data_IF_268416441828
#
_entry.id   IF_268416441828
#
_cell.length_a   1.000
_cell.length_b   1.000
_cell.length_c   1.000
_cell.angle_alpha   90.00
_cell.angle_beta   90.00
_cell.angle_gamma   90.00
#
_symmetry.space_group_name_H-M   'P 1'
#
loop_
_entity.id
_entity.type
_entity.pdbx_description
1 polymer ?
#
# COMPACT_ATOMS: atom_id res chain seq x y z
N UNK A 1 19.90 21.19 12.39
CA UNK A 1 18.49 21.62 12.28
C UNK A 1 18.16 21.46 10.78
N UNK A 2 17.66 19.76 10.39
CA UNK A 2 17.23 19.34 8.80
C UNK A 2 15.51 20.12 9.14
N UNK A 3 15.38 20.26 7.96
CA UNK A 3 13.76 21.28 7.42
C UNK A 3 13.06 20.43 7.60
N UNK A 4 11.36 21.05 7.44
CA UNK A 4 10.31 20.62 7.49
C UNK A 4 9.65 20.20 6.18
N UNK A 5 10.21 19.60 4.97
CA UNK A 5 10.18 19.76 3.38
C UNK A 5 9.60 18.27 2.97
N UNK A 6 9.35 17.56 3.53
CA UNK A 6 9.49 16.05 2.93
C UNK A 6 7.84 15.56 2.87
N UNK A 7 6.99 15.76 3.22
CA UNK A 7 5.60 15.91 3.01
C UNK A 7 4.90 16.35 2.10
N UNK A 8 5.35 17.46 1.45
CA UNK A 8 4.72 18.07 0.30
C UNK A 8 5.46 17.04 -0.66
N UNK A 9 6.45 16.34 -0.70
CA UNK A 9 7.32 15.93 -1.93
C UNK A 9 6.36 14.58 -2.17
N UNK A 10 5.80 14.10 -1.38
CA UNK A 10 4.62 12.74 -1.64
C UNK A 10 3.72 13.32 -2.39
N UNK A 11 2.63 14.15 -1.78
CA UNK A 11 1.56 14.52 -3.07
C UNK A 11 1.92 15.10 -4.43
N UNK A 12 3.13 15.76 -4.92
CA UNK A 12 4.12 15.81 -5.61
C UNK A 12 4.02 15.05 -6.93
N UNK A 13 4.65 13.80 -6.32
CA UNK A 13 5.28 12.64 -7.42
C UNK A 13 3.94 12.04 -7.61
N UNK A 14 3.16 12.11 -6.30
CA UNK A 14 1.29 11.44 -7.10
C UNK A 14 0.61 11.89 -8.26
N UNK A 15 0.84 13.36 -8.55
CA UNK A 15 0.11 13.76 -9.94
C UNK A 15 1.19 13.46 -10.70
N UNK A 16 2.37 12.76 -11.06
CA UNK A 16 2.76 12.67 -12.58
C UNK A 16 2.86 11.05 -12.62
N UNK A 17 1.71 10.38 -11.39
CA UNK A 17 1.77 9.20 -11.58
C UNK A 17 0.72 8.67 -12.58
N UNK A 18 -0.08 9.72 -12.77
CA UNK A 18 -1.41 10.19 -13.96
C UNK A 18 -1.27 10.32 -15.23
N UNK A 19 -0.33 10.88 -15.64
CA UNK A 19 0.03 11.43 -16.95
C UNK A 19 0.27 10.01 -17.91
N UNK A 20 -0.68 9.23 -18.72
CA UNK A 20 -0.71 8.90 -19.26
C UNK A 20 -1.44 9.59 -20.63
N UNK A 21 -0.79 10.33 -21.19
CA UNK A 21 -0.63 10.79 -22.27
C UNK A 21 0.06 10.36 -23.53
N UNK A 22 0.28 9.12 -23.73
CA UNK A 22 1.62 8.96 -24.80
C UNK A 22 1.39 7.47 -25.83
N UNK A 23 -0.11 6.87 -25.82
CA UNK A 23 -0.13 5.42 -26.44
C UNK A 23 -1.39 5.41 -27.18
N UNK A 24 -2.28 6.48 -27.21
CA UNK A 24 -3.96 6.47 -27.50
C UNK A 24 -3.66 5.50 -29.09
N UNK A 25 -2.96 5.33 -29.79
CA UNK A 25 -2.77 5.21 -31.62
C UNK A 25 -3.14 4.26 -32.02
N UNK A 26 -2.67 3.33 -30.88
CA UNK A 26 -2.42 1.24 -31.32
C UNK A 26 -3.27 0.77 -30.76
N UNK A 27 -4.46 1.31 -29.66
CA UNK A 27 -4.99 0.66 -28.66
C UNK A 27 -7.06 0.36 -29.29
N UNK A 28 -6.80 -0.88 -29.24
CA UNK A 28 -8.24 -1.93 -29.48
C UNK A 28 -9.19 -0.30 -28.55
N UNK A 29 -10.26 -0.28 -29.16
CA UNK A 29 -11.48 0.87 -29.49
C UNK A 29 -11.85 1.10 -27.91
N UNK A 30 -12.28 -0.39 -27.06
CA UNK A 30 -12.65 -1.19 -25.90
C UNK A 30 -11.56 -0.91 -25.11
N UNK A 31 -10.29 -1.26 -25.19
CA UNK A 31 -9.27 -0.37 -24.27
C UNK A 31 -9.01 1.07 -23.92
N UNK A 32 -9.65 1.51 -25.13
CA UNK A 32 -9.29 3.09 -25.31
C UNK A 32 -10.86 3.79 -24.40
N UNK A 33 -11.69 3.51 -24.53
CA UNK A 33 -12.91 3.58 -23.47
C UNK A 33 -12.79 3.12 -22.14
N UNK A 34 -11.99 1.71 -21.48
CA UNK A 34 -12.00 1.70 -19.98
C UNK A 34 -10.88 2.51 -19.57
N UNK A 35 -9.37 2.66 -20.69
CA UNK A 35 -8.50 3.77 -19.93
C UNK A 35 -8.96 4.76 -20.02
N UNK A 36 -9.90 5.66 -20.72
CA UNK A 36 -10.61 6.85 -20.77
C UNK A 36 -11.61 6.77 -19.78
N UNK A 37 -12.32 5.37 -18.79
CA UNK A 37 -13.17 5.56 -17.79
C UNK A 37 -12.33 5.83 -16.84
N UNK A 38 -11.06 5.27 -16.38
CA UNK A 38 -10.06 5.23 -15.37
C UNK A 38 -9.32 6.86 -15.75
N UNK A 39 -9.29 7.23 -16.70
CA UNK A 39 -8.73 8.39 -16.66
C UNK A 39 -9.76 9.91 -16.46
N UNK A 40 -10.92 9.08 -16.89
CA UNK A 40 -12.14 10.59 -16.15
C UNK A 40 -12.03 10.36 -15.09
N UNK A 41 -11.97 11.99 -14.56
CA UNK A 41 -11.91 12.50 -12.95
C UNK A 41 -13.08 11.85 -12.09
N UNK A 42 -14.05 11.46 -12.93
CA UNK A 42 -14.99 10.34 -11.95
C UNK A 42 -14.37 9.26 -11.27
N UNK A 43 -13.01 8.40 -11.88
CA UNK A 43 -12.69 7.61 -10.77
C UNK A 43 -11.11 7.48 -10.20
N UNK A 44 -10.84 8.95 -11.00
CA UNK A 44 -9.85 9.27 -9.39
C UNK A 44 -10.66 9.45 -8.20
N UNK A 45 -9.54 8.52 -7.11
CA UNK A 45 -9.96 8.47 -6.30
C UNK A 45 -10.64 9.87 -5.54
N UNK A 46 -11.81 9.98 -5.67
CA UNK A 46 -12.33 11.07 -5.04
C UNK A 46 -12.22 10.81 -3.44
N UNK A 47 -11.12 11.12 -3.27
CA UNK A 47 -10.36 11.05 -1.82
C UNK A 47 -11.04 12.62 -1.38
N UNK A 48 -11.87 12.43 -0.10
CA UNK A 48 -11.99 13.89 0.46
C UNK A 48 -11.22 14.21 1.03
N UNK A 49 -10.82 15.94 0.66
CA UNK A 49 -9.72 16.39 1.03
C UNK A 49 -9.00 16.46 2.55
N UNK A 50 -8.01 16.55 2.79
CA UNK A 50 -7.76 16.94 4.03
C UNK A 50 -7.59 18.06 4.66
N UNK A 51 -8.35 17.71 5.97
CA UNK A 51 -8.67 19.71 6.12
C UNK A 51 -7.80 19.36 7.58
N UNK A 52 -7.14 20.64 7.60
CA UNK A 52 -6.39 21.40 8.46
C UNK A 52 -6.44 21.05 10.01
N UNK A 53 -7.81 21.01 10.43
CA UNK A 53 -8.46 20.70 12.13
C UNK A 53 -8.11 19.66 12.33
N UNK A 54 -7.62 19.04 11.24
CA UNK A 54 -7.48 17.17 11.27
C UNK A 54 -5.96 16.75 12.12
N UNK A 55 -5.16 17.91 12.00
CA UNK A 55 -3.79 17.69 12.48
C UNK A 55 -3.42 18.18 13.57
N UNK A 56 -2.93 17.86 14.50
CA UNK A 56 -2.23 18.47 15.54
C UNK A 56 -1.38 19.51 15.34
N UNK A 57 -1.75 21.03 16.52
CA UNK A 57 -0.50 21.84 15.91
C UNK A 57 0.94 21.54 16.69
N UNK A 58 1.35 20.42 17.51
CA UNK A 58 2.38 20.44 18.54
C UNK A 58 3.22 19.18 17.19
N UNK A 59 2.75 18.10 16.93
CA UNK A 59 3.33 17.25 16.15
C UNK A 59 3.09 17.03 14.17
N UNK A 60 2.09 18.11 13.85
CA UNK A 60 1.90 18.03 12.82
C UNK A 60 1.55 16.80 11.88
N UNK A 61 0.62 15.83 12.89
CA UNK A 61 0.37 14.57 12.01
C UNK A 61 -1.08 14.52 13.09
N UNK A 62 -1.68 13.84 11.91
CA UNK A 62 -3.34 13.74 11.99
C UNK A 62 -3.93 13.12 13.54
N UNK A 63 -4.29 13.43 14.29
CA UNK A 63 -5.35 13.29 15.28
C UNK A 63 -6.02 11.74 15.22
N UNK A 64 -5.75 10.57 16.35
CA UNK A 64 -6.41 9.95 16.64
C UNK A 64 -6.91 9.94 18.18
N UNK A 65 -6.47 10.62 18.91
CA UNK A 65 -7.71 11.08 20.37
C UNK A 65 -7.22 12.55 20.33
N UNK A 66 -8.12 13.48 20.02
CA UNK A 66 -8.52 14.82 19.54
C UNK A 66 -8.73 15.47 20.85
N UNK A 67 -7.94 16.56 21.71
CA UNK A 67 -8.37 16.96 23.41
C UNK A 67 -8.28 18.04 23.04
N UNK A 68 -9.69 19.08 23.15
CA UNK A 68 -9.40 20.04 23.40
C UNK A 68 -8.55 20.68 24.88
N UNK A 69 -7.65 21.72 24.81
CA UNK A 69 -7.32 22.35 26.06
C UNK A 69 -8.15 23.87 26.49
N UNK A 70 -8.29 23.97 27.29
CA UNK A 70 -8.70 25.67 28.04
C UNK A 70 -8.60 26.38 27.12
N UNK A 71 -7.42 26.54 25.90
CA UNK A 71 -7.38 27.55 24.90
C UNK A 71 -8.11 27.98 24.10
N UNK A 72 -9.19 26.30 23.92
CA UNK A 72 -10.16 26.20 22.65
C UNK A 72 -9.30 25.36 21.40
N UNK A 73 -7.78 25.00 22.23
CA UNK A 73 -7.22 24.37 20.94
C UNK A 73 -7.43 23.13 21.00
N UNK A 74 -7.10 22.01 19.88
CA UNK A 74 -7.24 20.73 19.78
C UNK A 74 -6.35 20.04 19.64
N UNK A 75 -5.65 19.41 20.39
CA UNK A 75 -4.20 18.43 20.14
C UNK A 75 -4.34 16.73 20.41
N UNK A 76 -3.36 16.14 19.75
CA UNK A 76 -3.45 14.89 19.98
C UNK A 76 -2.91 14.95 21.85
N UNK A 77 -3.72 14.02 22.42
CA UNK A 77 -3.61 13.95 23.77
C UNK A 77 -2.00 13.24 24.05
N UNK A 78 -1.70 12.43 23.44
CA UNK A 78 -0.11 11.79 23.51
C UNK A 78 0.72 13.13 23.45
N UNK A 79 0.59 13.68 21.94
CA UNK A 79 1.55 15.02 21.93
C UNK A 79 1.57 15.85 23.28
N UNK A 80 0.45 16.03 24.27
CA UNK A 80 0.36 16.34 25.66
C UNK A 80 1.20 16.08 26.77
N UNK A 81 0.95 14.82 26.58
CA UNK A 81 1.64 14.35 27.85
C UNK A 81 3.17 13.93 27.95
N UNK A 82 3.95 13.80 26.57
CA UNK A 82 4.90 13.69 25.98
C UNK A 82 5.82 15.39 26.10
N UNK A 83 4.74 16.35 25.90
CA UNK A 83 5.19 17.98 26.39
C UNK A 83 5.32 18.31 27.49
N UNK A 84 4.33 17.95 28.05
CA UNK A 84 3.72 18.10 29.63
C UNK A 84 4.83 17.39 30.80
N UNK A 85 5.39 16.77 30.48
CA UNK A 85 6.63 16.00 31.65
C UNK A 85 7.84 16.41 31.34
N UNK A 86 8.12 17.51 30.31
CA UNK A 86 9.42 17.71 30.39
C UNK A 86 9.48 19.13 29.94
N UNK A 87 8.22 20.44 29.82
CA UNK A 87 8.60 21.36 30.02
C UNK A 87 6.84 22.07 30.07
N UNK A 88 7.04 23.34 30.39
CA UNK A 88 5.94 24.17 30.06
C UNK A 88 5.45 24.46 28.70
N UNK A 89 4.54 23.25 28.15
CA UNK A 89 3.85 23.18 26.89
C UNK A 89 4.01 25.13 25.96
N UNK A 90 4.88 25.55 25.33
CA UNK A 90 4.24 26.40 24.28
C UNK A 90 4.14 26.41 23.32
N UNK A 91 2.58 26.73 22.58
CA UNK A 91 2.58 26.40 21.13
C UNK A 91 3.56 27.14 20.70
N UNK A 92 3.98 26.34 18.88
CA UNK A 92 4.97 26.95 18.15
C UNK A 92 4.33 28.16 17.62
N UNK A 93 3.07 28.29 17.26
CA UNK A 93 2.36 29.48 16.61
C UNK A 93 1.70 30.93 17.30
N UNK A 94 1.47 30.05 18.53
CA UNK A 94 0.48 31.12 18.97
C UNK A 94 1.40 31.76 20.33
N UNK A 95 2.45 31.20 21.03
CA UNK A 95 3.06 31.18 21.97
C UNK A 95 2.49 31.23 23.51
N UNK A 96 1.03 30.52 23.35
CA UNK A 96 -0.10 30.20 24.73
C UNK A 96 0.96 29.16 25.56
N UNK A 97 1.15 29.22 26.39
CA UNK A 97 1.64 28.61 28.01
C UNK A 97 0.30 27.23 28.02
N UNK A 98 0.06 25.85 27.78
CA UNK A 98 -0.59 25.17 28.66
C UNK A 98 -0.63 25.48 30.10
N UNK A 99 -1.76 26.29 30.79
CA UNK A 99 -1.98 26.35 32.48
C UNK A 99 -2.27 25.36 33.13
N UNK A 100 -3.67 24.94 32.70
CA UNK A 100 -4.48 23.58 33.21
C UNK A 100 -4.12 22.32 32.36
N UNK A 101 -4.63 21.46 33.26
CA UNK A 101 -4.43 20.11 32.91
C UNK A 101 -5.78 19.40 32.57
N UNK A 102 -6.54 20.20 32.25
CA UNK A 102 -8.03 19.53 32.06
C UNK A 102 -8.09 19.40 30.84
N UNK A 103 -8.43 17.93 30.72
CA UNK A 103 -8.39 17.79 28.82
C UNK A 103 -9.89 17.01 28.64
N UNK A 104 -10.47 18.18 27.49
CA UNK A 104 -11.65 17.27 27.17
C UNK A 104 -11.81 16.83 25.78
N UNK A 105 -11.71 15.97 25.89
CA UNK A 105 -12.32 15.02 24.41
C UNK A 105 -12.76 15.15 23.58
N UNK A 106 -12.31 15.58 22.37
CA UNK A 106 -12.96 16.01 20.88
C UNK A 106 -13.75 15.06 20.77
N UNK A 107 -14.85 14.72 20.38
CA UNK A 107 -15.38 13.60 20.60
C UNK A 107 -16.01 13.40 18.65
N UNK A 108 -16.24 14.74 18.69
CA UNK A 108 -16.88 14.97 17.48
C UNK A 108 -16.03 15.13 16.19
N UNK A 109 -14.75 16.00 16.47
CA UNK A 109 -13.84 15.64 15.97
C UNK A 109 -13.13 14.70 15.52
N UNK A 110 -13.00 13.44 16.98
CA UNK A 110 -12.55 12.66 16.62
C UNK A 110 -13.45 11.47 15.59
N UNK A 111 -14.93 11.78 15.93
CA UNK A 111 -15.54 10.60 14.93
C UNK A 111 -15.47 11.38 13.27
N UNK A 112 -15.50 12.67 13.10
CA UNK A 112 -15.55 12.95 12.43
C UNK A 112 -14.21 12.79 11.21
N UNK A 113 -13.14 12.37 11.73
CA UNK A 113 -11.48 12.09 11.65
C UNK A 113 -11.48 10.27 11.35
N UNK A 114 -12.18 9.72 11.92
CA UNK A 114 -12.19 8.74 11.91
C UNK A 114 -13.44 8.32 10.35
N UNK A 115 -14.38 9.32 10.16
CA UNK A 115 -14.96 8.79 9.22
C UNK A 115 -14.92 9.30 7.39
N UNK A 116 -13.94 10.25 7.45
CA UNK A 116 -13.08 10.53 6.56
C UNK A 116 -11.87 9.39 6.03
N UNK A 117 -11.30 8.98 7.16
CA UNK A 117 -10.02 8.07 7.32
C UNK A 117 -11.21 6.54 6.61
N UNK A 118 -12.21 6.47 6.77
CA UNK A 118 -12.82 5.21 6.36
C UNK A 118 -13.56 4.89 5.20
N UNK A 119 -13.61 6.31 4.48
CA UNK A 119 -14.61 7.12 3.71
C UNK A 119 -12.93 6.63 2.12
N UNK A 120 -12.22 7.50 2.53
CA UNK A 120 -10.80 7.78 1.87
C UNK A 120 -10.31 6.02 1.77
N UNK A 121 -10.24 4.87 2.15
CA UNK A 121 -9.87 3.84 2.95
C UNK A 121 -10.56 3.22 1.39
N UNK A 122 -12.04 3.14 1.89
CA UNK A 122 -12.53 2.96 0.76
C UNK A 122 -12.81 3.08 -0.58
N UNK A 123 -12.93 4.51 -0.68
CA UNK A 123 -12.31 4.94 -2.09
C UNK A 123 -10.99 4.78 -2.80
N UNK A 124 -9.95 4.64 -1.95
CA UNK A 124 -8.88 4.05 -2.50
C UNK A 124 -9.25 2.41 -2.99
N UNK A 125 -9.60 1.45 -2.02
CA UNK A 125 -10.44 0.15 -2.30
C UNK A 125 -10.44 -0.25 -3.57
N UNK A 126 -11.80 0.74 -3.93
CA UNK A 126 -12.76 0.59 -5.04
C UNK A 126 -11.61 1.17 -6.25
N UNK A 127 -11.14 2.05 -6.02
CA UNK A 127 -10.14 2.26 -7.35
C UNK A 127 -9.05 1.75 -7.75
N UNK A 128 -8.63 0.80 -6.77
CA UNK A 128 -7.60 -0.39 -6.73
C UNK A 128 -8.28 -1.50 -7.11
N UNK A 129 -9.78 -1.64 -6.94
CA UNK A 129 -10.42 -2.84 -7.35
C UNK A 129 -10.31 -2.73 -9.47
N UNK A 130 -11.18 -1.36 -9.35
CA UNK A 130 -11.10 -0.75 -10.93
C UNK A 130 -9.61 -1.08 -11.88
N UNK A 131 -8.88 -0.58 -11.45
CA UNK A 131 -7.15 -0.79 -11.66
C UNK A 131 -6.77 -1.91 -12.18
N UNK A 132 -7.56 -2.75 -11.14
CA UNK A 132 -6.91 -4.39 -11.02
C UNK A 132 -7.74 -5.39 -12.34
N UNK A 133 -8.87 -5.02 -12.26
CA UNK A 133 -10.13 -5.17 -12.96
C UNK A 133 -9.07 -5.03 -14.82
N UNK A 134 -9.13 -3.49 -14.92
CA UNK A 134 -8.26 -3.13 -16.05
C UNK A 134 -6.85 -4.71 -16.52
N UNK A 135 -6.05 -4.27 -15.63
CA UNK A 135 -4.99 -4.88 -15.98
C UNK A 135 -5.08 -6.31 -15.99
N UNK A 136 -6.02 -7.19 -15.63
CA UNK A 136 -6.71 -8.53 -15.75
C UNK A 136 -7.14 -8.63 -16.75
N UNK A 137 -8.08 -7.60 -17.61
CA UNK A 137 -8.23 -7.93 -18.78
C UNK A 137 -7.58 -7.19 -20.31
N UNK A 138 -5.87 -6.18 -19.80
CA UNK A 138 -5.19 -6.49 -20.66
C UNK A 138 -4.61 -7.32 -20.75
N UNK A 139 -4.29 -8.35 -19.63
CA UNK A 139 -3.73 -9.32 -19.62
C UNK A 139 -4.35 -10.86 -20.02
N UNK A 140 -5.52 -11.11 -20.39
CA UNK A 140 -5.97 -11.94 -21.19
C UNK A 140 -6.17 -11.53 -22.50
N UNK A 141 -5.93 -10.23 -22.97
CA UNK A 141 -5.68 -9.96 -24.42
C UNK A 141 -4.00 -10.16 -24.72
N UNK A 142 -3.23 -10.65 -24.03
CA UNK A 142 -1.29 -11.32 -24.17
C UNK A 142 -0.98 -9.42 -24.80
N UNK A 143 -1.43 -8.07 -24.37
CA UNK A 143 -0.57 -7.06 -24.39
C UNK A 143 1.10 -7.10 -23.70
N UNK A 144 1.92 -6.79 -24.35
CA UNK A 144 2.92 -7.21 -23.48
C UNK A 144 3.21 -6.23 -22.44
N UNK A 145 4.10 -6.62 -21.29
CA UNK A 145 3.73 -5.93 -19.88
C UNK A 145 4.58 -4.30 -20.70
N UNK A 146 5.08 -4.44 -21.48
CA UNK A 146 5.37 -2.54 -21.33
C UNK A 146 4.55 -1.98 -21.64
N UNK A 147 3.01 -2.67 -22.49
CA UNK A 147 1.43 -1.66 -22.38
C UNK A 147 1.37 -1.52 -21.17
N UNK A 148 0.72 -2.74 -20.61
CA UNK A 148 0.21 -2.86 -19.59
C UNK A 148 1.19 -1.96 -18.19
N UNK A 149 2.79 -1.53 -18.45
CA UNK A 149 3.32 -0.26 -17.81
C UNK A 149 3.26 0.96 -18.69
N UNK A 150 2.32 1.45 -19.96
CA UNK A 150 2.25 2.26 -19.93
C UNK A 150 1.13 2.46 -19.63
N UNK A 151 -0.14 2.10 -19.20
CA UNK A 151 -1.25 2.14 -18.46
C UNK A 151 -1.10 2.42 -17.20
N UNK A 152 0.34 2.77 -17.03
CA UNK A 152 0.49 3.48 -15.25
C UNK A 152 -0.13 2.47 -14.09
N UNK A 153 -0.63 0.90 -14.21
CA UNK A 153 -1.19 0.41 -13.27
C UNK A 153 0.39 -0.54 -12.15
N UNK A 154 1.24 -0.35 -12.86
CA UNK A 154 2.10 -1.23 -11.67
C UNK A 154 2.79 -0.61 -11.02
N UNK A 155 3.11 1.16 -10.82
CA UNK A 155 3.15 1.70 -9.53
C UNK A 155 1.87 1.48 -8.78
N UNK A 156 0.86 1.42 -9.27
CA UNK A 156 -0.36 0.93 -8.02
C UNK A 156 -0.26 -0.16 -7.70
N UNK A 157 0.53 -1.27 -8.18
CA UNK A 157 0.00 -2.82 -7.22
C UNK A 157 0.90 -2.54 -6.25
N UNK A 158 1.97 -2.00 -5.68
CA UNK A 158 2.67 -1.68 -4.39
C UNK A 158 2.27 -1.29 -3.57
N UNK A 159 0.63 -0.16 -3.88
CA UNK A 159 0.12 0.11 -3.41
C UNK A 159 -1.33 -0.10 -2.79
N UNK A 160 -1.47 -1.01 -3.43
CA UNK A 160 -2.99 -2.04 -3.38
C UNK A 160 -2.41 -3.12 -2.34
N UNK A 161 -1.12 -3.82 -2.57
CA UNK A 161 -0.27 -4.66 -0.99
C UNK A 161 -0.10 -4.27 0.76
N UNK A 162 -0.69 -2.66 0.49
CA UNK A 162 -0.31 -2.19 1.82
C UNK A 162 -1.68 -1.48 2.42
N UNK A 163 -2.92 -2.27 1.41
CA UNK A 163 -4.06 -2.19 2.07
C UNK A 163 -4.34 -3.19 2.92
N UNK A 164 -5.43 -2.72 3.38
CA UNK A 164 -5.53 -3.92 5.20
C UNK A 164 -6.80 -4.81 4.30
N UNK A 165 -7.28 -5.04 2.91
CA UNK A 165 -8.16 -5.84 2.15
C UNK A 165 -7.30 -6.89 1.60
N UNK A 166 -7.53 -8.36 2.44
CA UNK A 166 -7.10 -9.38 2.14
C UNK A 166 -7.23 -9.85 0.81
N UNK A 167 -8.63 -9.66 0.53
CA UNK A 167 -9.36 -10.09 -1.28
C UNK A 167 -8.53 -9.48 -1.88
N UNK A 168 -8.27 -8.06 -2.24
CA UNK A 168 -7.66 -7.39 -2.90
C UNK A 168 -6.18 -7.98 -2.61
N UNK A 169 -5.43 -7.54 -1.51
CA UNK A 169 -4.07 -8.30 -1.42
C UNK A 169 -3.83 -9.43 -1.97
N UNK A 170 -4.58 -10.61 -2.37
CA UNK A 170 -4.86 -11.83 -2.52
C UNK A 170 -4.99 -11.72 -4.40
N UNK A 171 -5.61 -10.65 -4.22
CA UNK A 171 -6.19 -10.29 -6.28
C UNK A 171 -4.91 -10.10 -7.14
N UNK A 172 -4.68 -8.83 -6.08
CA UNK A 172 -2.77 -8.35 -6.78
C UNK A 172 -1.81 -9.28 -6.88
N UNK A 173 -1.76 -9.46 -5.75
CA UNK A 173 -0.77 -10.90 -5.90
C UNK A 173 -0.77 -12.36 -6.85
N UNK A 174 -1.87 -12.82 -7.23
CA UNK A 174 -2.22 -13.10 -8.48
C UNK A 174 -1.56 -12.72 -9.77
N UNK A 175 -2.46 -11.43 -9.98
CA UNK A 175 -2.20 -10.73 -10.77
C UNK A 175 -0.44 -10.40 -11.52
N UNK A 176 0.15 -9.97 -10.37
CA UNK A 176 1.78 -10.47 -9.91
C UNK A 176 2.16 -11.47 -10.43
N UNK A 177 1.77 -12.40 -9.86
CA UNK A 177 2.39 -13.84 -10.16
C UNK A 177 2.01 -14.42 -11.88
N UNK A 178 0.76 -13.70 -12.43
CA UNK A 178 0.86 -13.85 -13.81
C UNK A 178 1.24 -13.30 -14.68
N UNK A 179 1.86 -12.06 -14.29
CA UNK A 179 2.84 -11.52 -14.82
C UNK A 179 4.14 -11.93 -14.84
N UNK A 180 5.01 -12.19 -13.74
CA UNK A 180 6.44 -12.54 -13.28
C UNK A 180 6.45 -14.04 -14.47
N UNK A 181 5.51 -15.18 -14.18
CA UNK A 181 5.50 -16.07 -14.70
C UNK A 181 5.43 -16.59 -16.08
N UNK A 182 4.55 -15.11 -16.98
CA UNK A 182 5.26 -15.13 -18.50
C UNK A 182 5.75 -14.04 -18.76
N UNK A 183 6.87 -13.11 -17.82
CA UNK A 183 7.40 -12.47 -18.04
C UNK A 183 8.96 -12.71 -18.88
N UNK A 184 10.12 -12.24 -19.03
CA UNK A 184 11.15 -11.95 -19.31
C UNK A 184 11.86 -11.82 -18.38
N UNK A 185 13.41 -11.56 -18.05
CA UNK A 185 13.96 -11.00 -16.76
C UNK A 185 13.75 -9.71 -16.35
N UNK A 186 13.50 -8.87 -18.14
CA UNK A 186 13.26 -7.09 -17.40
C UNK A 186 11.86 -7.02 -16.93
N UNK A 187 11.07 -7.65 -17.44
CA UNK A 187 10.04 -7.83 -16.37
C UNK A 187 8.98 -8.13 -15.49
N UNK A 188 10.24 -9.02 -15.54
CA UNK A 188 10.50 -9.66 -13.26
C UNK A 188 11.21 -8.24 -12.91
N UNK A 189 12.43 -7.85 -13.33
CA UNK A 189 13.02 -6.56 -12.23
C UNK A 189 12.09 -5.53 -12.45
N UNK A 190 11.10 -5.25 -13.70
CA UNK A 190 10.21 -3.62 -13.26
C UNK A 190 9.43 -4.59 -11.95
N UNK A 191 8.40 -5.47 -11.90
CA UNK A 191 7.99 -5.72 -11.06
C UNK A 191 8.53 -5.43 -10.27
N UNK A 192 9.68 -5.92 -9.46
CA UNK A 192 10.62 -5.85 -7.97
C UNK A 192 10.98 -4.91 -8.18
N UNK A 193 10.82 -3.87 -9.16
CA UNK A 193 11.10 -1.97 -9.05
C UNK A 193 10.01 -1.61 -8.26
N UNK A 194 8.52 -1.85 -8.40
CA UNK A 194 7.29 -1.51 -8.11
C UNK A 194 7.15 -2.23 -7.14
N UNK A 195 7.56 -3.08 -6.28
CA UNK A 195 6.72 -3.88 -4.96
C UNK A 195 8.18 -3.54 -4.43
N UNK A 196 7.78 -4.14 -2.71
CA UNK A 196 8.84 -3.70 -1.49
C UNK A 196 8.32 -5.49 -1.35
N UNK A 197 9.91 -5.91 -1.58
CA UNK A 197 10.26 -7.26 -1.61
C UNK A 197 10.33 -8.01 0.12
N UNK A 198 10.20 -6.52 1.03
CA UNK A 198 9.95 -7.18 2.25
C UNK A 198 8.68 -7.18 2.60
N UNK A 199 7.74 -6.51 1.61
CA UNK A 199 6.03 -6.76 2.01
C UNK A 199 5.55 -7.83 1.63
N UNK A 200 6.58 -8.43 0.35
CA UNK A 200 6.43 -10.23 -0.39
C UNK A 200 6.76 -11.11 0.88
N UNK A 201 7.99 -10.99 1.12
CA UNK A 201 8.53 -11.56 2.05
C UNK A 201 7.32 -11.96 3.65
N UNK A 202 7.07 -10.66 4.22
CA UNK A 202 6.23 -10.39 5.53
C UNK A 202 4.97 -10.92 5.06
N UNK A 203 4.34 -11.15 3.88
CA UNK A 203 2.94 -11.68 3.41
C UNK A 203 2.81 -13.24 3.29
N UNK A 204 3.97 -13.64 2.94
CA UNK A 204 4.70 -15.12 3.13
C UNK A 204 4.48 -16.12 4.22
N UNK A 205 4.90 -15.36 5.38
CA UNK A 205 4.32 -15.36 6.69
C UNK A 205 3.22 -15.64 7.10
N UNK A 206 2.57 -14.98 6.39
CA UNK A 206 0.55 -14.87 6.92
C UNK A 206 -0.20 -15.55 6.42
N UNK A 207 -1.87 -15.53 6.25
CA UNK A 207 -2.38 -16.40 6.47
C UNK A 207 -2.22 -17.28 4.84
N UNK A 208 -3.14 -18.63 5.42
CA UNK A 208 -2.47 -19.81 4.30
C UNK A 208 -2.39 -19.81 2.76
N UNK A 209 -3.52 -18.57 1.98
CA UNK A 209 -3.76 -18.40 1.06
C UNK A 209 -2.42 -17.47 0.49
N UNK A 210 -2.77 -16.44 1.40
CA UNK A 210 -1.63 -15.26 0.93
C UNK A 210 -0.19 -15.56 0.70
N UNK A 211 -0.12 -16.20 1.46
CA UNK A 211 1.22 -16.78 2.22
C UNK A 211 1.55 -17.70 0.86
N UNK A 212 0.45 -18.64 0.42
CA UNK A 212 1.16 -19.63 -0.63
C UNK A 212 1.37 -18.90 -2.16
N UNK A 213 0.75 -17.87 -2.31
CA UNK A 213 0.50 -17.04 -3.50
C UNK A 213 1.90 -16.24 -3.33
N UNK A 214 1.78 -15.33 -2.28
CA UNK A 214 3.37 -14.84 -2.16
C UNK A 214 4.87 -15.38 -2.13
N UNK A 215 4.77 -16.80 -1.74
CA UNK A 215 5.90 -17.48 -2.19
C UNK A 215 5.86 -18.09 -3.01
N UNK A 216 4.88 -18.36 -4.29
CA UNK A 216 4.91 -18.84 -5.20
C UNK A 216 5.37 -17.55 -6.76
N UNK A 217 5.26 -16.47 -5.93
CA UNK A 217 5.51 -14.65 -6.75
C UNK A 217 7.02 -14.69 -6.62
N UNK A 218 7.88 -14.70 -5.56
CA UNK A 218 8.85 -15.11 -4.72
C UNK A 218 9.85 -15.83 -5.48
N UNK A 219 9.44 -17.56 -5.39
CA UNK A 219 10.06 -18.42 -6.59
C UNK A 219 9.92 -17.91 -7.92
N UNK A 220 8.82 -17.17 -9.02
CA UNK A 220 9.07 -17.18 -10.12
C UNK A 220 9.76 -15.25 -10.06
N UNK A 221 9.92 -14.88 -9.22
CA UNK A 221 10.70 -13.75 -9.47
C UNK A 221 12.55 -14.42 -8.97
N UNK A 222 12.82 -15.03 -8.37
CA UNK A 222 13.79 -16.05 -7.95
C UNK A 222 14.65 -16.98 -9.37
N UNK A 223 13.71 -17.09 -10.25
CA UNK A 223 14.41 -17.81 -11.93
C UNK A 223 15.38 -16.19 -12.25
N UNK A 224 14.95 -15.24 -11.67
CA UNK A 224 15.65 -14.78 -12.43
C UNK A 224 17.13 -14.03 -11.26
N UNK A 225 18.49 -14.11 -12.32
CA UNK A 225 19.37 -14.66 -11.27
C UNK A 225 19.87 -13.23 -10.77
N UNK A 226 19.42 -11.94 -10.96
CA UNK A 226 19.49 -10.74 -10.45
C UNK A 226 18.80 -10.05 -9.19
N UNK A 227 17.36 -11.04 -9.52
CA UNK A 227 16.62 -10.96 -8.55
C UNK A 227 16.62 -12.08 -7.53
N UNK A 228 17.41 -13.14 -7.70
CA UNK A 228 17.55 -13.84 -6.55
C UNK A 228 18.94 -13.22 -5.81
N UNK A 229 19.88 -12.89 -6.45
CA UNK A 229 20.41 -12.23 -5.10
C UNK A 229 19.86 -10.93 -4.43
N UNK A 230 19.12 -10.10 -5.01
CA UNK A 230 18.45 -9.06 -4.39
C UNK A 230 17.45 -9.48 -3.07
N UNK A 231 16.63 -10.77 -3.96
CA UNK A 231 16.19 -11.61 -2.49
C UNK A 231 16.88 -12.15 -1.38
N UNK A 232 17.84 -12.40 -1.95
CA UNK A 232 18.68 -13.19 -0.93
C UNK A 232 19.40 -12.39 -0.20
N UNK A 233 19.37 -10.79 0.14
CA UNK A 233 19.68 -9.58 0.58
C UNK A 233 18.85 -9.46 1.88
N UNK A 234 17.38 -9.91 1.29
CA UNK A 234 16.38 -9.19 2.22
C UNK A 234 16.29 -10.19 3.79
N UNK A 235 16.14 -9.58 4.69
CA UNK A 235 16.01 -10.76 5.79
C UNK A 235 14.68 -11.65 5.76
N UNK A 236 15.13 -12.73 5.33
CA UNK A 236 14.18 -13.99 5.74
C UNK A 236 13.85 -14.38 4.37
N UNK A 237 14.03 -13.77 3.45
CA UNK A 237 14.17 -13.64 1.99
C UNK A 237 14.66 -15.86 1.23
N UNK A 238 15.73 -15.78 2.00
CA UNK A 238 16.72 -17.43 1.60
C UNK A 238 15.20 -18.21 2.31
N UNK A 239 15.01 -18.13 3.84
CA UNK A 239 14.39 -18.66 4.41
C UNK A 239 13.11 -18.97 3.56
N UNK A 240 12.33 -18.11 3.17
CA UNK A 240 11.24 -18.16 2.78
C UNK A 240 10.94 -19.10 1.35
N UNK A 241 12.17 -18.53 0.53
CA UNK A 241 12.17 -19.98 -0.45
C UNK A 241 12.62 -21.26 -0.18
N UNK A 242 13.72 -21.34 0.83
CA UNK A 242 13.68 -22.83 1.68
C UNK A 242 12.41 -23.13 2.40
N UNK A 243 11.51 -22.51 2.63
CA UNK A 243 10.32 -22.90 3.33
C UNK A 243 9.16 -23.47 2.53
N UNK A 244 9.32 -22.94 1.14
CA UNK A 244 8.26 -23.46 0.29
C UNK A 244 8.59 -24.88 -0.20
N UNK A 245 10.13 -24.71 -0.48
CA UNK A 245 10.64 -27.07 -1.59
C UNK A 245 10.31 -27.48 -0.30
N UNK A 246 10.86 -26.90 1.71
CA UNK A 246 10.38 -28.16 2.52
C UNK A 246 9.01 -28.12 2.69
N UNK A 247 7.38 -27.27 2.15
CA UNK A 247 6.56 -26.98 2.85
C UNK A 247 5.59 -28.37 1.21
N UNK A 248 6.22 -28.72 0.65
CA UNK A 248 5.74 -29.48 -0.23
C UNK A 248 5.31 -30.69 1.14
N UNK A 249 4.06 -31.40 0.46
CA UNK A 249 3.44 -31.92 1.41
C UNK A 249 4.31 -33.58 2.33
N UNK A 250 4.35 -33.42 3.15
CA UNK A 250 5.30 -34.15 4.44
C UNK A 250 3.85 -35.47 4.47
N UNK A 251 2.80 -35.32 3.32
CA UNK A 251 1.73 -36.22 3.72
C UNK A 251 2.02 -37.39 2.91
N UNK A 252 3.15 -37.31 1.99
CA UNK A 252 4.13 -38.52 1.06
C UNK A 252 4.85 -39.30 2.14
N UNK A 253 4.69 -38.97 3.88
CA UNK A 253 5.92 -39.96 4.54
C UNK A 253 4.72 -40.42 5.59
N UNK A 254 3.50 -39.69 5.88
CA UNK A 254 2.25 -39.51 6.61
C UNK A 254 1.47 -40.73 6.01
N UNK A 255 1.62 -41.39 5.09
CA UNK A 255 0.60 -42.06 4.70
C UNK A 255 1.05 -43.47 3.97
N UNK A 256 2.64 -43.99 4.34
CA UNK A 256 3.28 -45.39 4.73
C UNK A 256 3.09 -46.03 6.22
N UNK A 257 2.82 -45.06 6.93
CA UNK A 257 2.58 -45.44 8.58
C UNK A 257 1.08 -45.96 9.00
N UNK A 258 0.28 -45.35 8.23
CA UNK A 258 -1.03 -46.15 8.57
C UNK A 258 -1.73 -47.33 8.31
N UNK A 259 -1.08 -47.69 7.07
CA UNK A 259 -1.01 -49.44 6.59
C UNK A 259 -1.11 -50.57 7.31
N UNK A 260 -0.41 -50.23 8.38
CA UNK A 260 0.25 -51.79 9.10
C UNK A 260 -0.70 -51.52 10.21
N UNK A 261 -1.79 -51.43 10.57
CA UNK A 261 -2.16 -52.56 11.63
C UNK A 261 -3.03 -53.43 11.34
#
# INVERSE_FOLDING_TARGET
>A
MPSSSQSSDWFSKEKDLYSINGFKSSMDKELVETTDLMNSQELAPYLEPLYEIFFCPLTDKIMNDPVEIETGVTCERAAITVFGDTADIIFPESGKKIISRVLNRNIALMETIKQWEKGNEQASIRFARSALSLAKFIQKKQYNVVEICAVGVKPLLGTFLAQKDTDLTFETLELLRLLAENDDDEGKEMIARTIDLSAIIQLSSTVKCVSHLALLLLVDLSKSRHLYDKIGSVTGGVLMLITLKYRQPVDAFASEKADKS
#
